data_IF_214164458321
#
_entry.id   IF_214164458321
#
_cell.length_a   1.000
_cell.length_b   1.000
_cell.length_c   1.000
_cell.angle_alpha   90.00
_cell.angle_beta   90.00
_cell.angle_gamma   90.00
#
_symmetry.space_group_name_H-M   'P 1'
#
loop_
_entity.id
_entity.type
_entity.pdbx_description
1 polymer ?
#
# COMPACT_ATOMS: atom_id res chain seq x y z
N UNK A 1 -14.16 -9.16 -9.08
CA UNK A 1 -13.52 -8.12 -9.83
C UNK A 1 -12.18 -8.29 -10.02
N UNK A 2 -11.15 -9.67 -9.11
CA UNK A 2 -10.16 -9.84 -9.58
C UNK A 2 -10.71 -10.59 -10.97
N UNK A 3 -11.18 -11.80 -10.89
CA UNK A 3 -11.53 -12.38 -12.14
C UNK A 3 -11.66 -12.06 -13.36
N UNK A 4 -12.47 -10.30 -13.17
CA UNK A 4 -13.02 -9.65 -14.18
C UNK A 4 -11.74 -9.05 -15.08
N UNK A 5 -10.96 -8.55 -14.20
CA UNK A 5 -9.43 -7.51 -14.53
C UNK A 5 -8.29 -8.52 -15.22
N UNK A 6 -8.38 -9.77 -14.48
CA UNK A 6 -7.18 -10.95 -15.15
C UNK A 6 -7.56 -11.62 -16.64
N UNK A 7 -9.33 -11.70 -16.64
CA UNK A 7 -9.32 -11.79 -17.83
C UNK A 7 -9.61 -10.68 -19.14
N UNK A 8 -9.80 -9.44 -18.36
CA UNK A 8 -9.68 -8.30 -19.27
C UNK A 8 -7.75 -8.11 -20.00
N UNK A 9 -7.08 -8.52 -19.20
CA UNK A 9 -5.61 -7.91 -19.60
C UNK A 9 -5.32 -9.42 -20.92
N UNK A 10 -5.69 -10.70 -20.73
CA UNK A 10 -5.89 -11.56 -21.47
C UNK A 10 -6.31 -11.09 -22.75
N UNK A 11 -8.07 -10.79 -22.66
CA UNK A 11 -8.56 -10.52 -23.76
C UNK A 11 -8.03 -8.93 -24.53
N UNK A 12 -7.61 -8.37 -23.69
CA UNK A 12 -7.41 -6.75 -24.68
C UNK A 12 -5.71 -7.02 -25.02
N UNK A 13 -4.77 -8.01 -24.14
CA UNK A 13 -3.90 -8.45 -25.02
C UNK A 13 -3.96 -9.59 -26.41
N UNK A 14 -4.76 -9.97 -26.12
CA UNK A 14 -5.34 -11.21 -27.12
C UNK A 14 -5.68 -9.73 -28.76
N UNK A 15 -6.65 -9.25 -28.21
CA UNK A 15 -7.19 -7.86 -29.71
C UNK A 15 -5.82 -7.46 -29.73
N UNK A 16 -5.02 -7.14 -29.13
CA UNK A 16 -3.57 -5.98 -29.26
C UNK A 16 -2.69 -7.29 -30.31
N UNK A 17 -2.45 -8.48 -29.90
CA UNK A 17 -1.92 -9.34 -30.53
C UNK A 17 -2.23 -9.69 -31.99
N UNK A 18 -3.56 -10.01 -32.22
CA UNK A 18 -4.28 -9.57 -33.57
C UNK A 18 -4.29 -8.28 -34.63
N UNK A 19 -4.28 -6.91 -33.91
CA UNK A 19 -4.04 -5.96 -34.41
C UNK A 19 -2.78 -6.20 -34.96
N UNK A 20 -1.52 -6.22 -34.08
CA UNK A 20 -0.26 -6.52 -34.72
C UNK A 20 -0.20 -6.69 -35.49
N UNK A 21 -0.47 -8.20 -35.48
CA UNK A 21 -0.18 -9.05 -36.46
C UNK A 21 -0.93 -8.91 -37.79
N UNK A 22 -2.20 -8.37 -37.82
CA UNK A 22 -3.22 -8.74 -39.05
C UNK A 22 -2.72 -7.09 -39.48
N UNK A 23 -2.37 -6.49 -38.76
CA UNK A 23 -2.68 -4.54 -39.73
C UNK A 23 -1.01 -4.47 -38.99
N UNK A 24 -0.46 -4.72 -38.74
CA UNK A 24 1.39 -4.07 -38.29
C UNK A 24 2.05 -5.29 -39.25
N UNK A 25 1.75 -6.19 -39.37
CA UNK A 25 2.44 -7.29 -40.21
C UNK A 25 3.54 -8.03 -39.30
N UNK A 26 3.24 -7.85 -38.17
CA UNK A 26 4.00 -8.64 -36.84
C UNK A 26 3.66 -9.86 -36.62
N UNK A 27 4.20 -10.96 -37.35
CA UNK A 27 3.50 -12.38 -36.75
C UNK A 27 4.57 -12.85 -35.99
N UNK A 28 5.67 -12.62 -35.25
CA UNK A 28 6.54 -12.82 -33.82
C UNK A 28 5.42 -12.69 -32.38
N UNK A 29 4.23 -11.67 -32.62
CA UNK A 29 3.82 -11.08 -31.55
C UNK A 29 3.30 -12.01 -30.40
N UNK A 30 2.53 -13.23 -31.14
CA UNK A 30 2.51 -14.25 -30.46
C UNK A 30 3.44 -15.27 -29.93
N UNK A 31 4.51 -15.53 -30.31
CA UNK A 31 5.52 -16.25 -29.96
C UNK A 31 6.15 -15.27 -28.56
N UNK A 32 6.21 -14.14 -29.26
CA UNK A 32 6.86 -12.71 -27.48
C UNK A 32 6.02 -13.44 -26.74
N UNK A 33 4.25 -13.26 -27.33
CA UNK A 33 3.90 -13.04 -25.85
C UNK A 33 3.49 -14.80 -24.95
N UNK A 34 3.73 -15.88 -25.49
CA UNK A 34 4.17 -16.90 -25.09
C UNK A 34 5.63 -17.36 -24.64
N UNK A 35 6.55 -16.65 -24.90
CA UNK A 35 7.77 -16.40 -24.35
C UNK A 35 7.44 -15.54 -23.12
N UNK A 36 6.93 -14.86 -23.09
CA UNK A 36 6.88 -13.56 -21.50
C UNK A 36 6.05 -14.36 -20.74
N UNK A 37 4.80 -15.33 -21.11
CA UNK A 37 4.02 -16.52 -20.06
C UNK A 37 5.41 -17.01 -19.46
N UNK A 38 6.02 -17.58 -19.44
CA UNK A 38 6.87 -18.73 -19.43
C UNK A 38 7.60 -18.20 -18.47
N UNK A 39 8.37 -16.55 -18.72
CA UNK A 39 9.51 -15.60 -18.75
C UNK A 39 8.89 -15.17 -17.18
N UNK A 40 7.65 -14.72 -17.22
CA UNK A 40 6.86 -14.32 -15.89
C UNK A 40 6.81 -15.43 -15.30
N UNK A 41 6.31 -16.36 -15.43
CA UNK A 41 6.23 -17.82 -14.49
C UNK A 41 7.48 -18.34 -13.42
N UNK A 42 8.47 -18.22 -14.78
CA UNK A 42 9.96 -18.10 -13.26
C UNK A 42 10.14 -17.42 -12.74
N UNK A 43 10.08 -15.93 -13.30
CA UNK A 43 10.26 -14.58 -12.47
C UNK A 43 9.65 -14.93 -10.94
N UNK A 44 8.16 -14.73 -11.09
CA UNK A 44 7.33 -14.93 -10.20
C UNK A 44 8.29 -16.34 -8.97
N UNK A 45 8.62 -16.92 -9.15
CA UNK A 45 9.52 -18.02 -8.38
C UNK A 45 10.69 -17.67 -7.59
N UNK A 46 11.40 -16.66 -8.66
CA UNK A 46 13.09 -16.40 -8.20
C UNK A 46 12.36 -15.40 -7.31
N UNK A 47 11.18 -14.20 -7.75
CA UNK A 47 10.63 -13.44 -6.36
C UNK A 47 10.27 -14.29 -5.11
N UNK A 48 9.61 -15.39 -5.05
CA UNK A 48 9.14 -15.94 -4.26
C UNK A 48 10.25 -16.68 -3.00
N UNK A 49 11.17 -16.66 -3.77
CA UNK A 49 12.40 -17.66 -3.10
C UNK A 49 13.27 -16.78 -2.20
N UNK A 50 13.33 -15.23 -2.49
CA UNK A 50 13.42 -14.24 -1.97
C UNK A 50 12.89 -13.66 -0.75
N UNK A 51 11.73 -13.92 -0.71
CA UNK A 51 10.12 -13.95 -0.68
C UNK A 51 10.44 -14.13 0.98
N UNK A 52 10.47 -15.01 0.90
CA UNK A 52 10.85 -16.29 1.88
C UNK A 52 11.35 -16.04 3.21
N UNK A 53 12.66 -16.08 2.84
CA UNK A 53 13.50 -15.69 3.49
C UNK A 53 13.56 -13.69 4.54
N UNK A 54 12.97 -13.36 3.74
CA UNK A 54 12.47 -11.40 4.02
C UNK A 54 11.49 -12.22 5.10
N UNK A 55 10.10 -12.14 4.83
CA UNK A 55 9.08 -12.04 5.48
C UNK A 55 9.27 -13.53 6.72
N UNK A 56 9.81 -14.25 6.85
CA UNK A 56 10.52 -15.02 7.88
C UNK A 56 11.18 -13.98 8.84
N UNK A 57 11.79 -13.36 8.47
CA UNK A 57 12.68 -12.70 9.25
C UNK A 57 12.15 -11.30 9.66
N UNK A 58 10.77 -10.54 8.97
CA UNK A 58 9.80 -9.79 9.40
C UNK A 58 9.26 -10.26 10.54
N UNK A 59 8.15 -11.52 10.18
CA UNK A 59 7.36 -11.62 11.11
C UNK A 59 7.64 -12.33 12.65
N UNK A 60 9.28 -12.91 12.22
CA UNK A 60 9.48 -13.15 13.81
C UNK A 60 9.84 -11.63 14.41
N UNK A 61 10.20 -10.95 14.03
CA UNK A 61 10.46 -9.71 14.25
C UNK A 61 9.19 -8.75 15.37
N UNK A 62 8.61 -9.05 14.19
CA UNK A 62 6.83 -8.32 14.21
C UNK A 62 6.25 -9.35 15.39
N UNK A 63 6.73 -10.33 15.54
CA UNK A 63 5.60 -11.40 16.58
C UNK A 63 6.26 -10.79 18.04
N UNK A 64 7.76 -10.56 18.40
CA UNK A 64 8.46 -10.36 19.34
C UNK A 64 7.94 -9.13 19.73
N UNK A 65 7.68 -8.04 18.89
CA UNK A 65 6.67 -6.76 19.36
C UNK A 65 4.87 -7.00 19.78
N UNK A 66 4.45 -7.66 18.78
CA UNK A 66 3.20 -8.22 19.22
C UNK A 66 2.73 -8.70 20.25
N UNK A 67 3.84 -9.75 21.10
CA UNK A 67 3.64 -10.04 22.72
C UNK A 67 4.53 -9.23 23.13
N UNK A 68 5.27 -8.07 23.02
CA UNK A 68 5.66 -7.08 24.01
C UNK A 68 4.48 -6.32 24.23
N UNK A 69 3.49 -6.31 23.58
CA UNK A 69 2.12 -5.07 24.15
C UNK A 69 2.00 -4.29 23.29
N UNK A 70 2.87 -4.41 22.32
CA UNK A 70 3.14 -2.38 21.44
C UNK A 70 2.30 -2.26 20.95
N UNK A 71 1.51 -3.39 20.23
CA UNK A 71 0.54 -2.99 18.98
C UNK A 71 -0.46 -2.30 20.59
N UNK A 72 -0.99 -2.93 21.87
CA UNK A 72 -1.84 -2.44 22.59
C UNK A 72 -1.51 -1.09 23.66
N UNK A 73 -0.05 -0.64 23.62
CA UNK A 73 0.42 0.48 23.70
C UNK A 73 0.09 1.86 22.66
N UNK A 74 -0.14 1.23 21.04
CA UNK A 74 -0.18 1.94 20.28
C UNK A 74 -1.95 2.42 20.42
N UNK A 75 -2.32 1.01 20.18
CA UNK A 75 -3.77 1.51 20.32
C UNK A 75 -4.38 2.39 21.54
N UNK A 76 -3.84 1.97 22.72
CA UNK A 76 -4.30 3.12 23.59
C UNK A 76 -3.82 4.61 23.42
N UNK A 77 -2.88 4.67 22.77
CA UNK A 77 -2.82 6.07 22.04
C UNK A 77 -3.59 6.59 21.34
N UNK A 78 -3.72 5.66 20.70
CA UNK A 78 -4.87 6.27 19.38
C UNK A 78 -6.85 6.10 19.76
N UNK A 79 -6.64 5.74 20.97
CA UNK A 79 -7.86 5.46 21.16
C UNK A 79 -8.52 6.53 21.80
N UNK A 80 -8.20 7.57 22.20
CA UNK A 80 -8.91 9.09 22.48
C UNK A 80 -9.09 9.39 20.77
N UNK A 81 -8.34 9.57 20.43
CA UNK A 81 -8.74 10.35 19.03
C UNK A 81 -9.92 9.42 17.92
N UNK A 82 -10.14 7.92 18.01
CA UNK A 82 -11.05 7.48 17.09
C UNK A 82 -12.13 7.33 17.95
N UNK A 83 -12.06 7.53 19.48
CA UNK A 83 -13.46 8.11 20.15
C UNK A 83 -14.32 8.78 19.48
N UNK A 84 -13.32 10.18 19.41
CA UNK A 84 -13.82 11.30 18.68
C UNK A 84 -14.19 11.61 17.52
N UNK A 85 -13.62 10.71 16.53
CA UNK A 85 -13.54 10.86 15.32
C UNK A 85 -14.83 9.92 14.83
N UNK A 86 -15.76 9.10 15.30
CA UNK A 86 -16.50 7.84 15.57
C UNK A 86 -17.46 8.62 17.04
N UNK A 87 -18.33 9.67 16.68
CA UNK A 87 -18.90 9.85 18.09
C UNK A 87 -20.48 8.88 18.26
N UNK A 88 -20.89 8.02 16.96
CA UNK A 88 -21.40 6.88 17.34
C UNK A 88 -21.55 5.75 17.61
N UNK A 89 -20.07 5.72 18.37
CA UNK A 89 -19.82 4.10 18.95
C UNK A 89 -19.61 4.63 20.31
N UNK A 90 -20.20 3.52 21.24
CA UNK A 90 -20.42 4.01 22.92
C UNK A 90 -18.91 3.66 23.34
N UNK A 91 -18.67 4.45 23.81
CA UNK A 91 -17.27 4.24 24.96
C UNK A 91 -17.27 3.03 25.94
N UNK A 92 -16.49 1.88 25.25
CA UNK A 92 -15.71 0.99 25.69
C UNK A 92 -16.53 -0.22 24.73
N UNK A 93 -17.44 0.21 24.68
CA UNK A 93 -17.45 -0.69 22.57
C UNK A 93 -16.65 -1.08 22.53
N UNK A 94 -16.61 -2.86 22.26
CA UNK A 94 -15.47 -3.36 21.88
C UNK A 94 -15.00 -3.28 20.12
N UNK A 95 -16.03 -2.24 19.52
CA UNK A 95 -15.52 -1.78 18.13
C UNK A 95 -14.35 -0.93 18.40
N UNK A 96 -14.35 -0.06 19.13
CA UNK A 96 -13.20 1.13 19.46
C UNK A 96 -11.78 0.54 19.28
N UNK A 97 -11.87 -0.54 20.54
CA UNK A 97 -10.87 -1.39 20.14
C UNK A 97 -10.03 -1.67 19.31
N UNK A 98 -11.05 -2.68 18.62
CA UNK A 98 -10.80 -3.54 17.65
C UNK A 98 -9.94 -2.49 16.15
N UNK A 99 -10.81 -1.50 16.58
CA UNK A 99 -10.48 -0.17 15.06
C UNK A 99 -8.67 0.40 15.74
N UNK A 100 -8.63 0.44 16.30
CA UNK A 100 -7.65 1.27 17.16
C UNK A 100 -6.32 0.38 16.90
N UNK A 101 -6.49 -1.36 17.36
CA UNK A 101 -5.80 -2.29 17.02
C UNK A 101 -5.31 -2.26 15.65
N UNK A 102 -6.52 -2.41 14.62
CA UNK A 102 -6.38 -2.47 13.35
C UNK A 102 -5.44 -1.27 13.08
N UNK A 103 -5.66 -0.57 12.95
CA UNK A 103 -4.52 0.86 12.76
C UNK A 103 -3.39 0.46 13.19
N UNK A 104 -3.32 0.45 14.32
CA UNK A 104 -1.90 0.13 15.07
C UNK A 104 -0.85 -0.69 14.22
N UNK A 105 -1.87 -2.31 13.94
CA UNK A 105 -1.29 -3.60 12.99
C UNK A 105 -0.89 -2.87 11.70
N UNK A 106 -1.95 -2.12 11.09
CA UNK A 106 -1.27 -1.75 9.85
C UNK A 106 -0.02 -0.79 9.92
N UNK A 107 -0.08 0.43 10.69
CA UNK A 107 0.75 1.14 10.98
C UNK A 107 2.13 0.69 11.12
N UNK A 108 2.12 -0.61 11.73
CA UNK A 108 3.86 -1.56 12.19
C UNK A 108 3.49 -2.46 11.15
N UNK A 109 2.92 -2.85 9.82
CA UNK A 109 3.15 -3.31 8.78
C UNK A 109 3.27 -4.72 9.47
N UNK A 110 2.17 -5.48 10.65
CA UNK A 110 1.36 -6.51 10.82
C UNK A 110 0.23 -6.41 10.08
N UNK A 111 0.23 -6.69 8.31
CA UNK A 111 -1.07 -6.87 8.03
C UNK A 111 -1.26 -8.27 7.82
N UNK A 112 -1.09 -8.82 8.25
CA UNK A 112 -1.32 -10.59 8.63
C UNK A 112 -2.44 -10.36 9.73
N UNK A 113 -2.45 -9.53 10.72
CA UNK A 113 -3.28 -9.54 12.11
C UNK A 113 -4.09 -8.22 11.66
N UNK A 114 -3.79 -8.19 10.99
CA UNK A 114 -4.79 -6.71 10.46
C UNK A 114 -6.04 -6.77 9.87
N UNK A 115 -5.97 -7.40 9.34
CA UNK A 115 -6.83 -7.99 8.32
C UNK A 115 -8.19 -8.83 9.26
N UNK A 116 -7.65 -9.79 9.79
CA UNK A 116 -8.52 -10.27 10.75
C UNK A 116 -9.30 -9.40 11.85
N UNK A 117 -8.59 -8.57 12.23
CA UNK A 117 -9.04 -7.62 13.25
C UNK A 117 -9.55 -6.73 12.68
N UNK A 118 -9.52 -5.97 11.34
CA UNK A 118 -10.86 -5.72 10.44
C UNK A 118 -11.52 -6.02 10.38
N UNK A 119 -11.72 -7.66 10.21
CA UNK A 119 -12.93 -8.13 10.11
C UNK A 119 -13.97 -7.83 10.98
N UNK A 120 -13.39 -8.89 12.50
CA UNK A 120 -13.71 -8.07 13.68
C UNK A 120 -14.75 -6.68 13.83
N UNK A 121 -13.25 -6.05 13.50
CA UNK A 121 -14.30 -4.58 13.93
C UNK A 121 -15.24 -3.85 13.03
N UNK A 122 -15.23 -4.36 11.95
CA UNK A 122 -16.79 -4.30 11.28
C UNK A 122 -17.69 -4.76 11.46
N UNK A 123 -17.44 -5.95 11.79
CA UNK A 123 -18.98 -6.79 12.23
C UNK A 123 -19.12 -6.42 13.84
N UNK A 124 -18.22 -5.49 14.54
CA UNK A 124 -18.57 -5.17 16.08
C UNK A 124 -19.15 -3.31 15.89
N UNK A 125 -19.05 -2.48 14.43
CA UNK A 125 -19.42 -1.83 14.21
C UNK A 125 -20.88 -2.13 13.32
N UNK A 126 -21.30 -3.30 12.64
CA UNK A 126 -22.01 -3.68 12.53
C UNK A 126 -23.74 -4.26 13.39
N UNK A 127 -23.07 -4.05 14.40
CA UNK A 127 -23.67 -4.35 15.86
C UNK A 127 -24.16 -3.23 16.03
N UNK A 128 -23.78 -2.22 15.81
CA UNK A 128 -24.56 -0.58 16.47
C UNK A 128 -25.11 -0.31 15.04
N UNK A 129 -25.17 -0.65 14.12
CA UNK A 129 -25.75 -0.23 12.76
C UNK A 129 -27.43 -0.10 12.73
N UNK A 130 -28.08 0.62 12.58
CA UNK A 130 -29.38 1.02 11.94
C UNK A 130 -29.71 -0.22 10.84
N UNK A 131 -28.91 0.41 10.37
CA UNK A 131 -29.18 -0.56 8.91
C UNK A 131 -28.60 -1.64 8.26
N UNK A 132 -28.80 -2.88 8.23
CA UNK A 132 -28.28 -4.16 8.15
C UNK A 132 -27.56 -4.17 6.48
N UNK A 133 -28.02 -3.02 5.50
CA UNK A 133 -27.51 -3.27 4.22
C UNK A 133 -26.97 -1.79 3.82
N UNK A 134 -26.99 -0.95 4.78
CA UNK A 134 -26.16 0.38 4.37
C UNK A 134 -25.11 0.86 5.20
N UNK A 135 -24.19 1.29 4.73
CA UNK A 135 -22.68 1.46 5.73
C UNK A 135 -23.09 2.55 6.46
N UNK A 136 -22.24 2.45 7.69
CA UNK A 136 -22.72 3.03 9.14
C UNK A 136 -21.30 4.72 8.84
N UNK A 137 -21.75 5.59 9.64
CA UNK A 137 -20.10 6.79 9.36
C UNK A 137 -19.43 6.34 10.02
N UNK A 138 -19.34 5.36 11.16
CA UNK A 138 -18.25 4.68 11.57
C UNK A 138 -17.66 3.58 10.51
N UNK A 139 -18.32 2.85 9.73
CA UNK A 139 -17.66 2.15 8.92
C UNK A 139 -17.09 2.41 7.96
N UNK A 140 -17.90 3.88 7.65
CA UNK A 140 -17.07 3.93 6.22
C UNK A 140 -15.86 4.92 6.80
N UNK A 141 -15.21 5.58 7.95
CA UNK A 141 -14.12 6.23 8.42
C UNK A 141 -13.46 5.51 8.22
N UNK A 142 -13.43 3.91 8.83
CA UNK A 142 -12.58 2.83 9.34
C UNK A 142 -11.96 2.18 8.11
N UNK A 143 -13.22 2.28 7.01
CA UNK A 143 -12.95 1.88 5.28
C UNK A 143 -11.66 2.96 5.21
N UNK A 144 -11.98 3.98 4.72
CA UNK A 144 -11.50 5.34 4.04
C UNK A 144 -9.71 5.06 4.74
N UNK A 145 -9.71 5.00 5.76
CA UNK A 145 -8.78 5.59 6.59
C UNK A 145 -7.86 4.35 6.13
N UNK A 146 -8.40 2.86 6.26
CA UNK A 146 -7.98 1.94 6.22
C UNK A 146 -7.00 1.65 4.41
N UNK A 147 -7.84 2.34 3.63
CA UNK A 147 -7.36 2.50 1.94
C UNK A 147 -6.09 3.43 2.01
N UNK A 148 -6.27 4.32 2.72
CA UNK A 148 -5.27 5.28 3.00
C UNK A 148 -4.02 4.97 3.43
N UNK A 149 -4.22 4.02 4.47
CA UNK A 149 -2.92 2.90 4.71
C UNK A 149 -1.43 3.87 5.25
N UNK A 150 -1.30 4.55 6.35
CA UNK A 150 -0.35 5.00 7.05
C UNK A 150 0.42 3.93 7.57
N UNK A 151 1.46 3.38 6.69
CA UNK A 151 2.33 2.82 6.65
C UNK A 151 3.44 3.61 7.25
N UNK A 152 3.88 3.58 8.34
CA UNK A 152 5.29 4.13 8.83
C UNK A 152 6.40 3.25 8.38
N UNK A 153 6.22 2.10 8.08
CA UNK A 153 6.97 1.41 7.99
C UNK A 153 7.21 0.07 6.29
N UNK A 154 7.75 0.79 4.88
CA UNK A 154 7.52 -0.05 3.96
C UNK A 154 8.32 -1.11 3.70
N UNK A 155 8.60 -1.51 5.03
CA UNK A 155 9.49 -2.71 4.71
C UNK A 155 9.23 -3.99 3.46
N UNK A 156 7.85 -4.00 3.44
CA UNK A 156 7.97 -4.89 1.74
C UNK A 156 8.32 -4.23 0.62
N UNK A 157 8.43 -2.59 0.58
CA UNK A 157 8.86 -2.15 -0.99
C UNK A 157 10.22 -2.15 -0.42
N UNK A 158 11.12 -1.55 0.52
CA UNK A 158 12.76 -1.82 0.95
C UNK A 158 12.82 -3.07 -0.02
N UNK A 159 12.15 -4.46 0.55
CA UNK A 159 12.21 -5.73 0.14
C UNK A 159 12.22 -6.08 -1.56
N UNK A 160 11.40 -5.61 -1.76
CA UNK A 160 11.39 -5.45 -3.32
C UNK A 160 12.16 -4.94 -4.53
N UNK A 161 13.01 -3.92 -4.24
CA UNK A 161 13.71 -2.81 -4.44
C UNK A 161 14.95 -3.34 -3.94
N UNK A 162 15.37 -4.16 -2.60
CA UNK A 162 16.74 -5.03 -3.15
C UNK A 162 16.72 -6.31 -3.55
N UNK A 163 15.44 -7.23 -3.88
CA UNK A 163 15.06 -8.51 -5.07
C UNK A 163 16.01 -7.68 -6.35
N UNK A 164 15.43 -7.23 -6.40
CA UNK A 164 15.23 -6.84 -7.87
C UNK A 164 16.73 -5.73 -8.24
N UNK A 165 18.02 -5.91 -7.47
CA UNK A 165 19.09 -5.43 -7.09
C UNK A 165 19.44 -3.70 -6.87
N UNK A 166 18.71 -3.06 -6.25
CA UNK A 166 18.40 -1.69 -5.99
C UNK A 166 19.96 -2.00 -5.04
N UNK A 167 21.13 -0.86 -5.21
CA UNK A 167 22.29 -0.40 -4.22
C UNK A 167 21.79 0.16 -3.14
N UNK A 168 20.53 0.85 -3.25
CA UNK A 168 20.06 1.49 -1.58
C UNK A 168 18.51 1.53 -1.82
N UNK A 169 18.15 0.13 -1.25
CA UNK A 169 16.52 -0.20 -1.32
C UNK A 169 15.79 1.25 -0.44
N UNK A 170 16.11 1.64 0.69
CA UNK A 170 15.77 2.31 1.69
C UNK A 170 15.42 3.96 1.06
N UNK A 171 15.94 3.86 -0.25
CA UNK A 171 16.18 5.43 -1.26
C UNK A 171 14.65 6.40 -0.93
N UNK A 172 13.55 5.57 -0.71
CA UNK A 172 11.89 5.52 -1.17
C UNK A 172 11.40 6.18 -0.22
N UNK A 173 12.24 5.64 1.40
CA UNK A 173 11.44 5.79 2.17
C UNK A 173 10.45 7.32 2.84
N UNK A 174 11.29 8.74 2.77
CA UNK A 174 11.03 9.75 2.88
C UNK A 174 9.64 10.19 2.00
N UNK A 175 10.20 9.53 0.73
CA UNK A 175 8.33 9.47 -0.52
C UNK A 175 7.32 8.88 -0.09
N UNK A 176 7.96 7.78 0.38
CA UNK A 176 6.42 7.38 0.90
C UNK A 176 5.83 7.76 1.82
N UNK A 177 6.26 7.79 2.91
CA UNK A 177 6.13 8.38 4.12
C UNK A 177 4.94 10.06 4.14
N UNK A 178 5.41 10.84 2.77
CA UNK A 178 4.97 11.72 2.55
C UNK A 178 3.61 11.90 1.44
N UNK A 179 3.83 10.69 0.67
CA UNK A 179 2.41 10.09 -0.01
C UNK A 179 1.38 9.65 0.72
N UNK A 180 1.90 8.83 1.51
CA UNK A 180 0.47 8.36 2.70
C UNK A 180 0.34 9.50 3.66
N UNK A 181 0.94 10.13 4.20
CA UNK A 181 0.59 11.34 5.05
C UNK A 181 -0.63 11.98 4.15
N UNK A 182 -0.24 12.49 2.86
CA UNK A 182 -1.10 13.48 1.87
C UNK A 182 -2.53 12.31 1.82
N UNK A 183 -2.12 10.99 1.64
CA UNK A 183 -3.82 10.14 1.51
C UNK A 183 -4.12 10.02 2.25
N UNK A 184 -3.67 10.35 3.20
CA UNK A 184 -4.72 9.70 4.72
C UNK A 184 -4.83 11.38 5.42
N UNK A 185 -4.43 12.45 4.84
CA UNK A 185 -4.89 13.37 5.41
C UNK A 185 -6.30 13.77 4.13
N UNK A 186 -5.80 13.51 3.15
CA UNK A 186 -7.41 13.66 2.17
C UNK A 186 -8.26 12.67 2.65
N UNK A 187 -8.09 11.61 3.21
CA UNK A 187 -9.40 10.68 3.31
C UNK A 187 -9.93 10.99 4.35
N UNK A 188 -9.00 11.30 6.28
CA UNK A 188 -9.89 11.72 6.62
C UNK A 188 -10.72 13.52 6.37
N UNK A 189 -10.10 14.33 5.92
CA UNK A 189 -10.73 15.33 5.60
C UNK A 189 -12.07 15.41 4.92
N UNK A 190 -11.79 14.52 3.87
CA UNK A 190 -13.24 14.17 3.16
C UNK A 190 -13.98 13.51 3.64
N UNK A 191 -14.18 12.43 4.48
CA UNK A 191 -14.95 11.83 5.57
C UNK A 191 -15.47 13.10 6.58
N UNK A 192 -14.25 13.74 6.57
CA UNK A 192 -15.23 14.83 7.77
C UNK A 192 -16.07 16.04 6.85
N UNK A 193 -15.55 16.11 6.29
CA UNK A 193 -16.52 16.97 5.55
C UNK A 193 -17.81 16.66 4.71
N UNK A 194 -18.01 15.46 4.33
CA UNK A 194 -18.91 14.78 3.70
C UNK A 194 -19.40 13.66 5.27
N UNK A 195 -19.29 13.83 6.48
CA UNK A 195 -19.65 13.35 7.50
C UNK A 195 -20.20 14.72 8.90
N UNK A 196 -19.68 15.95 8.25
CA UNK A 196 -19.50 17.28 9.02
C UNK A 196 -19.23 16.61 10.48
N UNK A 197 -18.18 15.59 10.67
CA UNK A 197 -17.00 15.76 11.35
C UNK A 197 -16.33 17.11 12.53
N UNK A 198 -16.59 16.83 13.98
CA UNK A 198 -16.03 17.64 14.43
C UNK A 198 -14.23 17.79 14.50
N UNK A 199 -13.84 18.07 13.52
CA UNK A 199 -12.38 18.48 13.31
C UNK A 199 -11.50 19.27 14.27
N UNK A 200 -12.86 20.37 15.37
CA UNK A 200 -12.46 21.36 15.86
C UNK A 200 -12.50 20.80 17.25
N UNK A 201 -12.56 19.70 17.62
CA UNK A 201 -12.67 18.79 18.66
C UNK A 201 -11.57 18.94 19.91
N UNK A 202 -11.15 19.51 20.94
CA UNK A 202 -10.20 19.48 20.97
C UNK A 202 -9.12 18.64 21.63
N UNK A 203 -9.58 17.36 21.79
CA UNK A 203 -8.47 16.04 21.73
C UNK A 203 -8.74 15.70 20.08
N UNK A 204 -9.57 16.13 19.02
CA UNK A 204 -9.06 15.69 17.65
C UNK A 204 -7.60 17.08 17.32
N UNK A 205 -7.71 17.93 18.12
CA UNK A 205 -7.00 18.52 17.29
C UNK A 205 -5.77 19.27 18.52
N UNK A 206 -5.45 18.47 19.65
CA UNK A 206 -4.50 17.75 20.29
C UNK A 206 -3.58 16.46 19.62
N UNK A 207 -4.30 15.97 18.33
CA UNK A 207 -3.37 14.73 17.79
C UNK A 207 -3.50 15.69 16.19
N UNK A 208 -3.94 16.58 15.89
CA UNK A 208 -3.77 16.73 14.49
C UNK A 208 -2.76 18.16 14.10
N UNK A 209 -2.83 19.17 15.26
CA UNK A 209 -2.08 20.26 15.65
C UNK A 209 -0.41 19.75 15.66
N UNK A 210 -0.21 18.98 16.56
CA UNK A 210 1.17 18.78 16.31
C UNK A 210 1.84 17.69 15.24
N UNK A 211 0.89 16.69 15.01
CA UNK A 211 1.23 16.18 13.75
C UNK A 211 1.46 16.98 12.32
N UNK A 212 0.30 18.06 12.80
CA UNK A 212 0.82 18.84 11.51
C UNK A 212 1.70 19.94 11.23
N UNK A 213 1.89 20.28 12.98
CA UNK A 213 3.28 20.92 13.25
C UNK A 213 4.78 20.42 12.57
N UNK A 214 4.76 18.84 13.39
CA UNK A 214 5.30 18.12 12.63
C UNK A 214 6.01 18.07 11.37
N UNK A 215 5.13 17.17 10.74
CA UNK A 215 4.98 17.32 9.17
C UNK A 215 5.27 18.44 8.74
N UNK A 216 4.86 19.79 9.09
CA UNK A 216 5.00 20.42 7.96
C UNK A 216 6.54 21.37 8.66
N UNK A 217 6.87 21.45 9.32
CA UNK A 217 8.49 21.45 10.18
C UNK A 217 9.46 20.79 9.32
N UNK A 218 8.76 19.45 9.40
CA UNK A 218 9.64 18.43 8.40
C UNK A 218 9.95 18.60 6.98
N UNK A 219 8.78 19.18 6.30
CA UNK A 219 8.79 19.82 4.79
C UNK A 219 8.80 20.91 4.72
N UNK A 220 9.17 21.58 5.44
CA UNK A 220 9.86 22.90 5.08
C UNK A 220 11.86 22.92 5.48
N UNK A 221 11.82 22.13 6.96
CA UNK A 221 13.28 21.58 6.88
C UNK A 221 13.70 21.30 5.04
N UNK A 222 12.93 19.80 4.61
CA UNK A 222 13.36 19.31 3.67
C UNK A 222 13.70 20.27 2.33
N UNK A 223 12.30 21.13 1.93
CA UNK A 223 12.44 22.49 1.33
C UNK A 223 13.80 23.35 1.19
N UNK A 224 15.09 22.91 1.89
CA UNK A 224 15.88 24.09 1.81
C UNK A 224 16.99 23.04 1.60
N UNK A 225 16.77 21.94 1.34
CA UNK A 225 18.29 20.65 0.80
C UNK A 225 18.08 20.59 -1.00
N UNK A 226 19.05 20.45 -1.40
CA UNK A 226 19.14 20.02 -2.59
C UNK A 226 18.83 18.04 -2.79
N UNK A 227 18.33 18.06 -4.09
CA UNK A 227 17.97 16.68 -4.22
C UNK A 227 19.42 15.61 -3.57
N UNK A 228 20.44 15.82 -3.92
CA UNK A 228 21.34 14.79 -3.41
C UNK A 228 21.09 14.50 -2.06
N UNK A 229 21.05 15.71 -1.02
CA UNK A 229 20.97 15.84 0.23
C UNK A 229 19.78 15.11 0.78
N UNK A 230 18.42 15.53 -0.10
CA UNK A 230 17.44 14.87 0.47
C UNK A 230 17.42 12.88 -0.12
N UNK A 231 18.01 12.75 -1.18
CA UNK A 231 18.09 10.97 -1.38
C UNK A 231 19.30 10.70 -0.01
N UNK A 232 20.07 11.15 0.19
CA UNK A 232 20.96 10.54 1.31
C UNK A 232 20.27 10.90 2.54
N UNK A 233 19.57 11.75 2.62
CA UNK A 233 18.52 11.76 4.28
C UNK A 233 17.44 10.70 4.09
N UNK A 234 16.75 10.58 2.88
CA UNK A 234 15.81 9.35 2.88
C UNK A 234 16.57 8.31 2.61
N UNK A 235 17.60 7.80 2.70
CA UNK A 235 18.50 6.40 2.70
C UNK A 235 18.96 6.75 4.55
N UNK A 236 19.70 7.70 5.07
CA UNK A 236 19.37 7.50 6.17
C UNK A 236 19.05 7.43 7.27
N UNK A 237 17.67 7.89 6.90
CA UNK A 237 16.41 7.95 8.10
C UNK A 237 15.79 6.59 7.64
N UNK A 238 15.33 5.57 6.36
CA UNK A 238 14.92 4.50 6.37
C UNK A 238 16.22 3.73 6.74
N UNK A 239 17.19 3.38 7.15
CA UNK A 239 18.43 2.79 7.42
C UNK A 239 18.03 2.67 9.20
N UNK A 240 18.44 3.98 9.56
CA UNK A 240 17.88 4.12 11.25
C UNK A 240 16.95 3.80 11.43
N UNK A 241 15.74 3.67 10.70
CA UNK A 241 14.03 3.66 11.15
C UNK A 241 14.64 2.26 11.37
N UNK A 242 14.39 1.42 10.29
CA UNK A 242 14.78 -0.14 9.68
C UNK A 242 15.42 -0.88 11.21
N UNK A 243 17.03 -0.53 11.29
CA UNK A 243 17.77 -0.86 12.60
C UNK A 243 16.62 -0.50 13.63
N UNK A 244 16.82 0.80 13.70
CA UNK A 244 15.93 0.99 14.96
C UNK A 244 14.83 0.27 15.73
N UNK A 245 14.41 -0.15 15.11
CA UNK A 245 12.74 -0.87 15.40
C UNK A 245 13.16 -2.40 15.06
N UNK A 246 14.30 -2.70 14.79
CA UNK A 246 14.60 -4.10 15.20
C UNK A 246 14.96 -4.09 16.79
N UNK A 247 16.15 -3.33 17.08
CA UNK A 247 16.60 -2.77 18.07
C UNK A 247 15.43 -2.49 19.19
N UNK A 248 14.27 -1.94 18.84
CA UNK A 248 13.01 -1.12 19.57
C UNK A 248 12.64 -2.74 19.92
N UNK A 249 12.06 -3.66 18.77
CA UNK A 249 11.27 -4.90 19.33
C UNK A 249 12.50 -5.68 20.00
N UNK A 250 13.47 -6.37 20.08
CA UNK A 250 14.11 -7.17 20.40
C UNK A 250 14.44 -6.63 22.42
N UNK A 251 14.73 -4.92 22.47
CA UNK A 251 14.74 -4.58 23.77
C UNK A 251 13.38 -4.67 24.19
N UNK A 252 12.33 -4.22 23.88
CA UNK A 252 11.14 -4.10 24.40
C UNK A 252 10.73 -5.64 24.47
N UNK A 253 11.26 -6.73 23.91
CA UNK A 253 10.72 -7.88 23.95
C UNK A 253 11.39 -8.63 25.30
N UNK A 254 12.76 -8.10 25.51
CA UNK A 254 14.18 -8.51 26.52
C UNK A 254 13.23 -7.72 27.97
N UNK A 255 12.80 -6.43 28.10
CA UNK A 255 12.26 -5.71 28.93
C UNK A 255 10.85 -6.39 29.81
N UNK A 256 10.19 -6.84 28.66
CA UNK A 256 9.12 -7.06 28.75
C UNK A 256 8.79 -9.07 29.05
N UNK A 257 10.31 -9.20 29.29
CA UNK A 257 10.72 -10.66 29.77
C UNK A 257 9.69 -11.38 28.72
N UNK A 258 9.99 -11.49 27.43
CA UNK A 258 9.31 -11.96 26.46
C UNK A 258 10.38 -13.20 25.91
N UNK A 259 10.26 -14.79 25.43
CA UNK A 259 10.87 -15.13 25.38
C UNK A 259 11.26 -14.73 22.99
N UNK A 260 12.34 -14.45 23.47
CA UNK A 260 12.45 -13.47 22.71
C UNK A 260 12.77 -14.23 20.90
N UNK A 261 13.55 -15.15 21.21
CA UNK A 261 13.73 -16.26 20.34
C UNK A 261 13.27 -17.45 19.62
N UNK A 262 12.01 -17.66 20.80
CA UNK A 262 11.21 -18.56 20.59
C UNK A 262 9.88 -17.96 19.72
N UNK A 263 9.47 -16.70 20.51
CA UNK A 263 8.60 -15.49 19.27
C UNK A 263 8.89 -15.37 18.34
N UNK A 264 10.22 -15.41 17.99
CA UNK A 264 10.96 -14.87 16.97
C UNK A 264 10.76 -16.21 15.53
N UNK A 265 11.42 -17.78 16.32
CA UNK A 265 10.87 -18.54 15.37
C UNK A 265 9.39 -18.48 15.56
N UNK A 266 8.42 -18.59 15.92
CA UNK A 266 6.92 -18.83 16.03
C UNK A 266 6.56 -17.72 15.44
N UNK A 267 6.41 -16.65 15.08
CA UNK A 267 6.43 -15.77 13.95
C UNK A 267 6.83 -15.92 12.90
N UNK A 268 8.46 -16.53 12.71
CA UNK A 268 9.37 -17.33 11.21
C UNK A 268 8.61 -18.06 10.18
N UNK A 269 7.90 -18.80 11.56
CA UNK A 269 7.06 -20.26 10.73
C UNK A 269 5.65 -19.40 10.07
N UNK A 270 4.85 -18.50 10.39
CA UNK A 270 4.14 -18.08 9.94
C UNK A 270 4.63 -16.79 8.52
N UNK A 271 5.58 -16.47 8.45
CA UNK A 271 6.26 -16.25 6.85
C UNK A 271 6.23 -17.79 5.79
N UNK A 272 6.12 -18.67 6.16
CA UNK A 272 6.49 -19.52 5.53
C UNK A 272 4.92 -20.13 5.12
N UNK A 273 3.86 -19.89 5.63
CA UNK A 273 2.60 -19.84 5.01
C UNK A 273 2.18 -19.06 4.48
N UNK A 274 2.10 -17.74 4.85
CA UNK A 274 2.47 -16.53 4.01
C UNK A 274 3.11 -16.11 2.54
N UNK A 275 4.31 -16.55 2.53
CA UNK A 275 4.66 -16.50 1.23
C UNK A 275 4.31 -17.66 -0.06
N UNK A 276 3.68 -19.52 0.77
CA UNK A 276 3.41 -20.18 0.04
C UNK A 276 1.61 -19.94 -0.91
N UNK A 277 1.51 -18.94 0.13
CA UNK A 277 -0.39 -18.13 -0.09
C UNK A 277 -0.02 -17.29 -1.46
N UNK A 278 1.15 -16.41 -1.09
CA UNK A 278 1.13 -15.25 -2.34
C UNK A 278 1.80 -15.97 -3.75
N UNK A 279 2.40 -16.92 -3.67
CA UNK A 279 2.76 -17.33 -4.84
C UNK A 279 1.84 -17.57 -6.18
N UNK A 280 0.84 -18.03 -5.93
CA UNK A 280 -0.25 -18.70 -7.09
C UNK A 280 -0.47 -17.21 -7.67
N UNK A 281 -1.30 -16.10 -6.92
CA UNK A 281 -1.97 -14.88 -7.57
C UNK A 281 -0.17 -13.93 -7.60
N UNK A 282 0.67 -14.05 -7.98
CA UNK A 282 1.86 -13.57 -8.22
C UNK A 282 2.18 -13.94 -9.61
N UNK A 283 2.22 -15.51 -9.72
CA UNK A 283 2.73 -16.27 -11.04
C UNK A 283 1.50 -15.94 -11.63
N UNK A 284 0.23 -15.61 -11.66
CA UNK A 284 -1.42 -15.20 -12.34
C UNK A 284 -1.20 -14.01 -12.31
N UNK A 285 -0.77 -13.25 -11.84
CA UNK A 285 -0.77 -11.48 -12.31
C UNK A 285 0.85 -11.30 -13.16
N UNK A 286 1.28 -11.70 -12.71
CA UNK A 286 3.01 -11.56 -13.83
C UNK A 286 2.87 -12.54 -14.84
N UNK A 287 2.01 -13.61 -15.36
CA UNK A 287 2.05 -14.00 -16.48
C UNK A 287 0.83 -13.02 -17.22
N UNK A 288 -0.16 -12.47 -16.46
CA UNK A 288 -1.13 -11.64 -17.22
C UNK A 288 -0.74 -10.62 -17.75
N UNK A 289 0.64 -9.77 -16.47
CA UNK A 289 1.23 -8.46 -17.54
C UNK A 289 1.81 -8.63 -18.36
N UNK A 290 2.83 -9.51 -18.20
CA UNK A 290 3.72 -9.91 -19.24
C UNK A 290 3.54 -10.17 -20.46
N UNK A 291 2.13 -10.58 -20.58
CA UNK A 291 1.02 -11.01 -21.86
C UNK A 291 0.77 -9.74 -22.29
N UNK A 292 0.13 -8.90 -21.48
CA UNK A 292 -0.24 -7.67 -21.80
C UNK A 292 0.75 -6.74 -22.36
N UNK A 293 1.84 -6.49 -21.48
CA UNK A 293 2.89 -5.99 -22.49
C UNK A 293 3.61 -6.82 -23.46
N UNK A 294 3.65 -8.05 -23.65
CA UNK A 294 4.46 -8.27 -24.89
C UNK A 294 3.64 -8.12 -26.20
N UNK A 295 1.58 -8.10 -26.29
CA UNK A 295 1.33 -7.44 -27.19
C UNK A 295 1.50 -6.14 -27.47
N UNK A 296 1.89 -5.30 -26.81
CA UNK A 296 1.67 -3.76 -26.83
C UNK A 296 0.69 -3.27 -26.56
N UNK A 297 -0.54 -3.75 -25.81
CA UNK A 297 -1.97 -2.98 -25.35
C UNK A 297 -1.45 -1.87 -24.43
N UNK A 298 -0.43 -2.34 -23.40
CA UNK A 298 0.09 -1.38 -22.31
C UNK A 298 0.44 -0.55 -22.46
N UNK A 299 1.44 -0.72 -23.68
CA UNK A 299 2.45 0.76 -24.93
C UNK A 299 1.63 1.62 -25.01
N UNK A 300 0.67 1.11 -25.85
CA UNK A 300 -0.66 1.88 -26.44
C UNK A 300 -1.32 2.55 -25.81
N UNK A 301 -1.54 2.18 -24.38
CA UNK A 301 -2.17 3.01 -23.56
C UNK A 301 -1.92 4.26 -22.58
N UNK A 302 -0.28 3.55 -22.81
CA UNK A 302 0.56 4.76 -22.21
C UNK A 302 1.12 5.58 -22.74
N UNK A 303 1.31 4.98 -24.31
CA UNK A 303 1.58 6.45 -25.10
C UNK A 303 0.95 7.50 -25.45
N UNK A 304 -0.45 7.19 -25.24
CA UNK A 304 -2.08 7.72 -25.10
C UNK A 304 -2.02 8.74 -24.60
N UNK A 305 -1.49 8.36 -22.96
CA UNK A 305 -1.12 9.21 -21.63
C UNK A 305 0.04 10.27 -21.84
N UNK A 306 1.05 9.63 -22.04
CA UNK A 306 2.44 10.80 -22.71
C UNK A 306 1.97 11.51 -23.17
N UNK A 307 1.32 10.99 -24.43
CA UNK A 307 0.82 12.37 -26.08
C UNK A 307 -0.12 13.63 -25.01
N UNK A 308 -1.18 13.21 -24.09
CA UNK A 308 -1.95 14.27 -23.37
C UNK A 308 -0.75 15.03 -22.49
N UNK A 309 0.58 14.41 -21.74
CA UNK A 309 0.98 15.16 -20.42
C UNK A 309 2.08 15.62 -21.40
N UNK A 310 2.54 15.50 -22.37
CA UNK A 310 3.51 15.95 -23.27
C UNK A 310 2.51 17.22 -23.90
N UNK A 311 1.18 17.32 -24.38
CA UNK A 311 0.24 18.36 -24.95
C UNK A 311 0.05 19.76 -24.23
N UNK A 312 0.25 19.30 -22.50
CA UNK A 312 0.36 19.94 -21.48
C UNK A 312 1.54 20.47 -21.06
N UNK A 313 2.25 20.34 -21.72
CA UNK A 313 3.94 20.70 -21.19
C UNK A 313 4.12 20.33 -20.18
N UNK A 314 3.95 18.83 -19.46
CA UNK A 314 4.46 18.07 -18.65
C UNK A 314 5.47 17.30 -18.93
N UNK A 315 6.06 16.79 -17.55
CA UNK A 315 6.84 16.00 -17.83
C UNK A 315 6.47 14.61 -17.87
N UNK A 316 6.96 13.41 -18.78
CA UNK A 316 6.41 11.94 -18.91
C UNK A 316 7.26 10.90 -18.49
N UNK A 317 8.33 11.19 -17.22
CA UNK A 317 9.32 10.46 -16.42
C UNK A 317 8.27 9.28 -15.52
N UNK A 318 7.08 10.07 -15.53
CA UNK A 318 6.13 8.68 -14.56
C UNK A 318 5.18 8.00 -15.08
N UNK A 319 4.78 8.38 -16.62
CA UNK A 319 3.45 7.71 -16.78
C UNK A 319 4.27 6.37 -16.81
N UNK A 320 5.21 5.60 -16.77
CA UNK A 320 5.65 3.93 -16.85
C UNK A 320 5.71 3.30 -15.47
N UNK A 321 5.09 4.78 -14.34
CA UNK A 321 4.66 3.81 -13.42
C UNK A 321 3.23 3.95 -12.85
N UNK A 322 2.09 4.55 -13.75
CA UNK A 322 0.71 4.94 -13.33
C UNK A 322 0.28 3.24 -14.18
N UNK A 323 0.71 2.54 -14.40
CA UNK A 323 0.05 0.65 -14.33
C UNK A 323 0.24 0.54 -12.79
N UNK A 324 0.49 0.86 -11.80
CA UNK A 324 0.67 0.29 -10.82
C UNK A 324 -0.17 1.07 -10.05
N UNK A 325 -0.46 2.70 -10.08
CA UNK A 325 -1.49 3.21 -9.88
C UNK A 325 -2.54 2.43 -9.87
N UNK A 326 -3.10 2.63 -11.52
CA UNK A 326 -4.22 2.47 -11.69
C UNK A 326 -4.57 0.75 -11.04
N UNK A 327 -3.69 -0.39 -11.18
CA UNK A 327 -4.33 -1.64 -10.68
C UNK A 327 -4.27 -1.52 -9.25
N UNK A 328 -3.96 -0.72 -8.61
CA UNK A 328 -3.99 -0.86 -6.59
C UNK A 328 -5.09 -0.95 -5.82
N UNK A 329 -6.23 -0.04 -6.07
CA UNK A 329 -7.39 0.19 -5.91
C UNK A 329 -7.76 -1.80 -5.90
N UNK A 330 -7.97 -1.91 -6.89
CA UNK A 330 -8.53 -3.26 -6.91
C UNK A 330 -7.58 -4.31 -6.20
N UNK A 331 -6.20 -4.48 -6.42
CA UNK A 331 -5.29 -5.39 -6.24
C UNK A 331 -4.01 -4.88 -5.58
N UNK A 332 -3.52 -5.20 -4.54
CA UNK A 332 -2.24 -5.21 -3.96
C UNK A 332 -1.53 -5.85 -4.37
N UNK A 333 -1.49 -7.63 -4.78
CA UNK A 333 -0.39 -8.27 -5.39
C UNK A 333 -0.58 -8.52 -6.99
N UNK A 334 -1.59 -7.15 -7.63
CA UNK A 334 -1.85 -7.29 -9.06
C UNK A 334 -0.63 -5.84 -9.21
N UNK A 335 -0.89 -5.08 -8.05
CA UNK A 335 -0.06 -3.57 -8.35
C UNK A 335 1.37 -3.79 -8.09
N UNK A 336 1.76 -4.64 -7.03
CA UNK A 336 2.74 -5.26 -7.08
C UNK A 336 3.55 -5.99 -8.17
N UNK A 337 2.90 -6.81 -8.56
CA UNK A 337 3.26 -7.13 -9.90
C UNK A 337 3.58 -5.99 -11.13
N UNK A 338 2.71 -4.98 -11.11
CA UNK A 338 3.31 -4.08 -12.12
C UNK A 338 4.35 -3.23 -11.72
N UNK A 339 4.73 -2.89 -9.80
CA UNK A 339 5.94 -2.71 -9.51
C UNK A 339 7.30 -3.61 -10.06
N UNK A 340 7.25 -4.72 -9.89
CA UNK A 340 8.24 -5.59 -10.45
C UNK A 340 8.59 -5.80 -11.72
N UNK A 341 7.76 -4.93 -12.47
CA UNK A 341 7.59 -5.25 -13.69
C UNK A 341 8.39 -3.93 -14.38
N UNK A 342 8.16 -2.53 -13.86
CA UNK A 342 8.59 -1.40 -14.06
C UNK A 342 9.85 -1.92 -13.72
N UNK A 343 10.26 -2.38 -12.73
CA UNK A 343 11.93 -2.67 -12.15
C UNK A 343 12.58 -2.75 -12.67
N UNK A 344 12.28 -4.18 -13.24
CA UNK A 344 13.05 -4.99 -14.40
C UNK A 344 13.23 -4.49 -16.13
N UNK A 345 11.78 -3.33 -16.55
CA UNK A 345 11.86 -3.03 -17.59
C UNK A 345 12.94 -1.83 -17.85
N UNK A 346 12.38 -1.39 -16.53
CA UNK A 346 12.97 0.58 -16.82
C UNK A 346 14.59 0.86 -15.86
N UNK A 347 14.47 -0.40 -15.05
CA UNK A 347 15.97 -0.56 -13.96
C UNK A 347 15.01 -0.11 -12.45
N UNK A 348 15.82 -0.51 -11.55
CA UNK A 348 14.95 -0.27 -10.33
C UNK A 348 15.69 0.91 -9.16
N UNK A 349 16.46 1.71 -10.00
CA UNK A 349 16.45 3.07 -9.58
C UNK A 349 15.97 3.84 -10.80
N UNK A 350 15.14 3.32 -11.66
CA UNK A 350 14.76 4.17 -12.99
C UNK A 350 13.74 5.08 -11.91
N UNK A 351 13.52 6.80 -12.82
CA UNK A 351 12.55 7.49 -12.01
C UNK A 351 10.80 6.87 -11.90
N UNK A 352 10.33 5.78 -12.67
CA UNK A 352 9.74 5.45 -13.12
C UNK A 352 9.69 3.94 -11.96
N UNK A 353 10.51 3.13 -11.44
CA UNK A 353 10.24 2.47 -10.44
C UNK A 353 10.51 3.28 -9.17
N UNK A 354 10.86 4.16 -9.10
CA UNK A 354 10.88 5.23 -7.39
C UNK A 354 9.41 5.15 -7.42
N UNK A 355 8.76 5.68 -8.55
CA UNK A 355 7.25 6.68 -8.40
C UNK A 355 6.51 4.95 -8.36
N UNK A 356 6.44 4.43 -8.82
CA UNK A 356 6.12 2.77 -8.80
C UNK A 356 6.50 2.46 -7.49
N UNK A 357 6.92 2.65 -6.59
CA UNK A 357 7.51 2.03 -5.91
C UNK A 357 7.01 2.69 -4.03
N UNK A 358 6.60 4.19 -4.54
CA UNK A 358 6.17 5.51 -3.55
C UNK A 358 4.49 4.84 -3.77
N UNK A 359 4.25 4.66 -4.78
CA UNK A 359 2.80 4.55 -5.02
C UNK A 359 2.59 3.55 -4.70
N UNK A 360 3.15 2.05 -4.76
CA UNK A 360 2.87 0.97 -3.69
C UNK A 360 3.40 1.02 -2.45
N UNK A 361 4.19 1.73 -1.63
CA UNK A 361 4.25 1.99 -0.20
C UNK A 361 3.31 3.04 0.38
N UNK A 362 2.39 3.43 -0.40
CA UNK A 362 1.62 4.94 0.51
C UNK A 362 0.13 4.91 0.51
N UNK A 363 -0.60 3.92 -0.53
CA UNK A 363 -1.75 3.45 -0.53
C UNK A 363 -2.22 1.91 -0.36
N UNK A 364 -3.89 1.81 -0.04
CA UNK A 364 -4.26 0.41 0.20
C UNK A 364 -5.09 0.07 -0.92
N UNK A 365 -5.95 -1.12 -1.24
CA UNK A 365 -6.69 -1.63 -2.10
C UNK A 365 -7.67 -1.12 -2.06
N UNK A 366 -8.57 -0.11 -2.54
CA UNK A 366 -10.18 0.63 -2.17
C UNK A 366 -10.88 -0.62 -2.02
N UNK A 367 -11.42 -1.09 -3.33
CA UNK A 367 -11.81 -2.34 -3.50
C UNK A 367 -12.28 -3.09 -3.36
N UNK A 368 -10.78 -3.98 -3.13
CA UNK A 368 -10.78 -5.15 -2.01
C UNK A 368 -11.22 -4.59 -0.53
N UNK A 369 -10.53 -4.03 0.09
CA UNK A 369 -10.71 -3.67 1.40
C UNK A 369 -12.18 -3.48 1.42
N UNK A 370 -12.99 -2.80 0.65
CA UNK A 370 -14.38 -2.44 0.61
C UNK A 370 -15.40 -4.05 0.22
N UNK A 371 -14.45 -5.00 -0.60
CA UNK A 371 -15.54 -6.17 -0.81
C UNK A 371 -15.63 -6.83 0.42
N UNK A 372 -14.31 -7.12 1.30
CA UNK A 372 -13.78 -7.80 2.06
C UNK A 372 -14.54 -7.55 3.41
N UNK A 373 -14.36 -5.90 3.41
CA UNK A 373 -14.88 -5.49 4.38
C UNK A 373 -16.74 -5.51 4.77
N UNK A 374 -17.38 -5.10 3.66
CA UNK A 374 -18.27 -5.24 3.43
C UNK A 374 -19.12 -5.72 3.09
N UNK A 375 -18.89 -6.69 2.48
CA UNK A 375 -19.20 -8.38 2.23
C UNK A 375 -19.21 -9.54 3.29
N UNK A 376 -18.28 -9.46 4.50
CA UNK A 376 -18.34 -9.72 5.48
C UNK A 376 -19.57 -9.65 6.56
N UNK A 377 -19.98 -8.44 6.31
CA UNK A 377 -21.45 -8.07 7.45
C UNK A 377 -22.37 -7.80 6.19
N UNK A 378 -22.30 -8.14 4.83
CA UNK A 378 -24.11 -7.68 4.32
C UNK A 378 -24.18 -6.12 3.61
N UNK A 379 -23.40 -5.69 3.87
CA UNK A 379 -23.56 -4.25 3.21
C UNK A 379 -23.41 -4.36 1.96
N UNK A 380 -24.68 -3.82 1.46
CA UNK A 380 -24.80 -3.11 -0.24
C UNK A 380 -24.81 -1.84 -0.78
N UNK A 381 -25.13 -0.92 0.33
CA UNK A 381 -24.69 0.57 0.03
C UNK A 381 -23.82 1.06 0.78
N UNK A 382 -22.84 1.14 -0.09
CA UNK A 382 -21.04 1.75 0.71
C UNK A 382 -21.47 3.40 0.36
N UNK A 383 -22.53 3.99 0.23
CA UNK A 383 -22.91 5.26 0.40
C UNK A 383 -21.16 6.44 -0.18
N UNK A 384 -20.93 7.50 0.45
CA UNK A 384 -19.72 7.98 0.28
C UNK A 384 -18.29 7.70 0.10
N UNK A 385 -18.72 6.13 1.07
CA UNK A 385 -17.22 5.47 1.02
C UNK A 385 -16.07 5.23 -0.10
N UNK A 386 -16.17 4.88 -1.31
CA UNK A 386 -15.96 4.81 -2.54
C UNK A 386 -15.29 6.24 -2.92
N UNK A 387 -16.05 7.06 -3.07
CA UNK A 387 -15.44 8.99 -3.06
C UNK A 387 -14.97 8.88 -2.57
N UNK A 388 -14.81 8.74 -1.18
CA UNK A 388 -13.68 9.26 -0.24
C UNK A 388 -12.40 8.47 -0.38
N UNK A 389 -12.68 7.17 -0.41
CA UNK A 389 -11.12 6.43 -0.53
C UNK A 389 -10.71 6.66 -1.92
N UNK A 390 -11.33 6.64 -2.79
CA UNK A 390 -10.70 6.69 -4.63
C UNK A 390 -9.99 8.23 -4.49
N UNK A 391 -10.54 9.51 -3.56
CA UNK A 391 -9.85 10.64 -3.27
C UNK A 391 -8.70 10.38 -2.59
N UNK A 392 -8.80 9.65 -1.48
CA UNK A 392 -7.59 9.42 -0.68
C UNK A 392 -6.50 8.78 -1.77
N UNK A 393 -7.22 7.78 -2.82
CA UNK A 393 -6.05 7.78 -3.18
C UNK A 393 -5.38 8.43 -4.39
N UNK A 394 -6.09 8.59 -4.93
CA UNK A 394 -5.30 10.37 -5.98
C UNK A 394 -4.67 10.76 -5.44
N UNK A 395 -4.67 11.67 -4.58
CA UNK A 395 -3.92 12.16 -3.46
C UNK A 395 -2.65 11.63 -3.41
N UNK A 396 -2.63 10.17 -2.92
CA UNK A 396 -1.30 9.55 -2.73
C UNK A 396 -0.38 9.35 -3.69
N UNK A 397 -1.32 8.97 -5.07
CA UNK A 397 -0.61 8.99 -6.42
C UNK A 397 0.03 10.04 -6.88
N UNK A 398 -0.45 11.15 -6.58
CA UNK A 398 -0.17 12.46 -6.89
C UNK A 398 0.55 13.20 -6.20
N UNK A 399 0.70 13.11 -4.98
CA UNK A 399 1.80 13.52 -3.61
C UNK A 399 3.10 12.15 -4.19
N UNK A 400 2.64 11.28 -4.35
CA UNK A 400 4.05 10.05 -4.90
C UNK A 400 5.01 10.43 -6.20
N UNK A 401 4.54 11.11 -7.47
CA UNK A 401 4.67 11.62 -8.27
C UNK A 401 5.35 13.12 -8.19
N UNK A 402 4.46 14.12 -7.25
CA UNK A 402 4.89 15.25 -6.86
C UNK A 402 6.62 15.04 -6.14
N UNK A 403 6.19 13.99 -4.95
CA UNK A 403 7.47 14.12 -4.11
C UNK A 403 8.84 13.33 -5.09
N UNK A 404 8.67 12.66 -6.05
CA UNK A 404 8.87 11.89 -6.55
C UNK A 404 10.21 12.93 -7.39
N UNK A 405 9.32 13.65 -7.91
CA UNK A 405 9.81 14.94 -9.16
C UNK A 405 10.79 15.24 -8.39
N UNK A 406 10.20 15.73 -7.13
CA UNK A 406 11.11 16.84 -5.90
C UNK A 406 12.58 16.21 -5.13
N UNK A 407 12.51 15.13 -5.15
CA UNK A 407 14.12 14.02 -4.60
C UNK A 407 14.61 13.67 -6.29
N UNK A 408 14.06 13.19 -7.02
CA UNK A 408 15.07 12.59 -8.29
C UNK A 408 14.79 12.70 -9.49
N UNK A 409 13.79 14.07 -9.20
CA UNK A 409 13.29 14.77 -10.86
C UNK A 409 14.70 16.29 -11.70
#
# INVERSE_FOLDING_TARGET
>A
MLNGLWLSFFVVAAVAGFSRWLLADDPAVFAAMVESLFAMAKLSVEVMVLLFGTLTLWLGLLRIAEKAGLVDALARVLGPLFARLMPEVPRGHPALGLITMNFAANGLGLDNAATPIGLKAVRALQTLNPSSTTASNAQILFLVLNASSLTLLPVTIFMYRAQQGAPDPTLVFLPILLATSASTLVGLLSVALMQRLRLWDPVVLAYLIPGALLLGSFMALLATMSATALAALSSLMGNLTLFGIVLLFLLLGALKKVAVYEEFIEGAKEGFDVAKSLLPYLVAMLCAVGVLRASGALEFGLDGIRWLVEWAGWDTRFVEALPTALVKPFSGSAARAMLIETMQTQGVDSFAALVAATIQGSTETTFYVLAVYFGAVGIQRARHAVGCALLAELAGVLAAIAVCYWFFG
#
